data_IF_502244541390
#
_entry.id   IF_502244541390
#
_cell.length_a   1.000
_cell.length_b   1.000
_cell.length_c   1.000
_cell.angle_alpha   90.00
_cell.angle_beta   90.00
_cell.angle_gamma   90.00
#
_symmetry.space_group_name_H-M   'P 1'
#
loop_
_entity.id
_entity.type
_entity.pdbx_description
1 polymer ?
#
# COMPACT_ATOMS: atom_id res chain seq x y z
N UNK A 1 -30.35 12.34 -53.17
CA UNK A 1 -29.97 13.05 -52.08
C UNK A 1 -28.73 12.74 -50.86
N UNK A 2 -28.09 12.48 -51.60
CA UNK A 2 -26.79 13.05 -52.31
C UNK A 2 -26.64 14.36 -51.49
N UNK A 3 -25.60 14.78 -50.71
CA UNK A 3 -24.14 15.66 -50.43
C UNK A 3 -23.06 15.02 -49.79
N UNK A 4 -22.41 14.59 -50.06
CA UNK A 4 -20.95 15.28 -50.39
C UNK A 4 -20.51 16.35 -49.77
N UNK A 5 -19.45 16.05 -48.93
CA UNK A 5 -18.59 17.07 -49.27
C UNK A 5 -17.55 16.91 -47.53
N UNK A 6 -16.29 17.31 -47.80
CA UNK A 6 -15.31 17.48 -49.06
C UNK A 6 -13.91 17.47 -48.11
N UNK A 7 -12.91 16.58 -48.72
CA UNK A 7 -11.61 16.36 -48.09
C UNK A 7 -10.86 17.70 -48.02
N UNK A 8 -10.37 18.13 -47.43
CA UNK A 8 -8.92 19.19 -47.56
C UNK A 8 -7.92 18.86 -47.11
N UNK A 9 -7.08 18.71 -48.63
CA UNK A 9 -5.47 18.60 -48.78
C UNK A 9 -4.81 19.77 -48.11
N UNK A 10 -3.69 20.05 -47.15
CA UNK A 10 -2.30 20.60 -47.01
C UNK A 10 -1.86 20.79 -48.65
N UNK A 11 -1.25 21.96 -48.94
CA UNK A 11 -0.16 22.36 -50.05
C UNK A 11 1.05 21.81 -49.79
N UNK A 12 1.71 21.55 -51.08
CA UNK A 12 2.78 20.82 -51.23
C UNK A 12 3.80 21.99 -51.22
N UNK A 13 4.93 22.21 -50.23
CA UNK A 13 6.14 22.94 -50.28
C UNK A 13 7.29 22.64 -51.00
N UNK A 14 7.42 23.18 -52.50
CA UNK A 14 8.55 22.65 -52.91
C UNK A 14 8.92 24.30 -53.57
N UNK A 15 10.32 24.21 -53.61
CA UNK A 15 10.77 24.95 -53.83
C UNK A 15 11.73 25.72 -52.64
N UNK A 16 12.92 26.54 -53.12
CA UNK A 16 14.52 26.35 -53.90
C UNK A 16 15.71 26.97 -53.61
N UNK A 17 16.49 26.42 -53.88
CA UNK A 17 17.84 27.31 -53.83
C UNK A 17 18.32 28.78 -53.25
N UNK A 18 19.55 28.27 -52.59
CA UNK A 18 20.46 29.08 -53.08
C UNK A 18 22.16 28.73 -52.19
N UNK A 19 22.74 27.59 -52.15
CA UNK A 19 24.40 28.50 -52.59
C UNK A 19 24.53 29.89 -52.26
N UNK A 20 25.73 29.59 -50.66
CA UNK A 20 26.13 30.44 -50.55
C UNK A 20 27.53 29.34 -49.76
N UNK A 21 28.50 29.14 -50.87
CA UNK A 21 29.52 28.80 -50.53
C UNK A 21 30.53 29.88 -49.88
N UNK A 22 30.52 30.28 -48.65
CA UNK A 22 31.65 31.05 -47.86
C UNK A 22 32.66 30.15 -47.29
N UNK A 23 33.69 30.49 -47.98
CA UNK A 23 34.83 30.31 -47.84
C UNK A 23 35.16 29.74 -45.99
N UNK A 24 36.01 28.76 -45.92
CA UNK A 24 36.37 27.98 -44.77
C UNK A 24 37.58 28.82 -45.26
N UNK A 25 37.85 30.00 -44.21
CA UNK A 25 39.54 30.61 -43.44
C UNK A 25 39.84 30.14 -42.53
N UNK A 26 41.40 29.40 -42.39
CA UNK A 26 41.84 28.63 -41.55
C UNK A 26 42.26 29.67 -40.08
N UNK A 27 41.17 30.18 -39.56
CA UNK A 27 40.89 31.01 -37.96
C UNK A 27 41.83 29.49 -36.76
N UNK A 28 43.22 30.04 -37.50
CA UNK A 28 43.95 30.22 -36.37
C UNK A 28 43.49 29.83 -34.46
N UNK A 29 43.81 28.91 -34.09
CA UNK A 29 44.34 28.19 -33.45
C UNK A 29 44.93 29.23 -31.61
N UNK A 30 44.24 30.68 -31.61
CA UNK A 30 44.68 31.70 -30.73
C UNK A 30 43.94 32.31 -29.68
N UNK A 31 42.42 31.56 -29.53
CA UNK A 31 41.46 31.77 -28.18
C UNK A 31 41.38 30.74 -27.42
N UNK A 32 42.30 29.84 -27.24
CA UNK A 32 42.31 28.63 -25.93
C UNK A 32 42.77 29.17 -25.38
N UNK A 33 43.33 30.25 -24.52
CA UNK A 33 43.41 30.91 -23.36
C UNK A 33 42.53 32.28 -23.07
N UNK A 34 41.23 31.67 -22.95
CA UNK A 34 40.32 32.37 -22.27
C UNK A 34 40.05 31.69 -20.97
N UNK A 35 40.56 32.33 -19.93
CA UNK A 35 39.92 32.47 -18.58
C UNK A 35 39.43 31.50 -18.31
N UNK A 36 40.64 29.88 -18.00
CA UNK A 36 39.92 29.71 -16.42
C UNK A 36 39.66 30.30 -15.07
N UNK A 37 39.19 31.50 -15.64
CA UNK A 37 38.50 32.15 -14.30
C UNK A 37 37.50 31.24 -13.77
N UNK A 38 38.14 30.71 -12.26
CA UNK A 38 37.69 30.09 -11.67
C UNK A 38 35.82 30.51 -11.02
N UNK A 39 35.22 29.80 -11.91
CA UNK A 39 33.33 29.93 -11.28
C UNK A 39 33.24 30.34 -10.11
N UNK A 40 33.14 31.37 -9.61
CA UNK A 40 32.62 32.03 -8.58
C UNK A 40 31.91 30.68 -7.72
N UNK A 41 32.76 30.16 -6.50
CA UNK A 41 31.93 29.49 -5.72
C UNK A 41 30.74 29.17 -5.74
N UNK A 42 29.71 28.17 -6.38
CA UNK A 42 28.47 28.70 -6.81
C UNK A 42 27.97 28.86 -4.90
N UNK A 43 27.40 30.17 -5.54
CA UNK A 43 26.72 30.38 -4.00
C UNK A 43 25.25 30.21 -3.37
N UNK A 44 24.69 29.64 -4.67
CA UNK A 44 23.45 28.94 -5.02
C UNK A 44 23.36 27.67 -4.11
N UNK A 45 25.19 26.93 -4.72
CA UNK A 45 24.79 25.34 -4.54
C UNK A 45 25.39 25.83 -2.48
N UNK A 46 26.01 26.55 -2.61
CA UNK A 46 26.40 26.46 -0.51
C UNK A 46 24.92 26.45 -0.05
N UNK A 47 24.34 27.94 -0.41
CA UNK A 47 22.83 28.17 0.25
C UNK A 47 21.78 26.91 0.36
N UNK A 48 21.95 26.13 -0.80
CA UNK A 48 21.23 25.30 -1.07
C UNK A 48 21.66 23.85 0.33
N UNK A 49 22.90 23.85 0.17
CA UNK A 49 23.39 23.13 1.34
C UNK A 49 23.16 22.95 2.72
N UNK A 50 23.87 24.78 3.05
CA UNK A 50 23.01 24.94 4.51
C UNK A 50 21.65 25.09 5.06
N UNK A 51 20.83 25.34 3.85
CA UNK A 51 18.85 25.16 4.17
C UNK A 51 19.14 23.33 4.44
N UNK A 52 19.49 22.35 3.49
CA UNK A 52 19.49 20.74 3.71
C UNK A 52 19.97 20.28 5.22
N UNK A 53 21.54 21.20 5.41
CA UNK A 53 22.18 21.20 6.56
C UNK A 53 20.88 21.25 8.02
N UNK A 54 20.75 22.65 7.70
CA UNK A 54 20.37 23.11 8.77
C UNK A 54 18.47 22.71 9.22
N UNK A 55 17.45 21.88 7.89
CA UNK A 55 16.95 21.30 8.03
C UNK A 55 16.81 20.30 8.84
N UNK A 56 18.20 19.06 8.61
CA UNK A 56 18.09 18.05 9.08
C UNK A 56 18.77 18.40 10.68
N UNK A 57 19.56 19.26 10.92
CA UNK A 57 19.39 19.98 12.24
C UNK A 57 18.03 19.63 13.01
N UNK A 58 17.46 20.62 12.55
CA UNK A 58 16.18 20.75 13.16
C UNK A 58 15.36 19.22 13.64
N UNK A 59 14.88 18.52 12.49
CA UNK A 59 14.31 17.44 12.62
C UNK A 59 14.80 16.37 13.53
N UNK A 60 16.55 16.54 13.30
CA UNK A 60 17.30 15.43 14.62
C UNK A 60 17.34 16.16 16.15
N UNK A 61 16.82 17.39 16.05
CA UNK A 61 17.17 18.04 17.39
C UNK A 61 15.45 17.58 18.07
N UNK A 62 14.39 17.53 16.74
CA UNK A 62 12.91 17.09 17.68
C UNK A 62 12.85 15.76 17.61
N UNK A 63 13.52 14.63 17.33
CA UNK A 63 13.79 13.89 17.56
C UNK A 63 14.53 13.47 18.61
N UNK A 64 15.72 13.77 18.97
CA UNK A 64 16.19 14.15 20.25
C UNK A 64 15.59 14.18 21.72
N UNK A 65 14.44 15.70 21.25
CA UNK A 65 13.57 16.10 21.95
C UNK A 65 12.73 14.69 22.20
N UNK A 66 12.42 14.09 21.75
CA UNK A 66 11.62 12.90 21.69
C UNK A 66 11.83 11.65 22.73
N UNK A 67 13.23 11.36 22.71
CA UNK A 67 13.97 10.39 23.47
C UNK A 67 14.92 10.24 24.62
N UNK A 68 15.48 12.05 24.47
CA UNK A 68 16.47 12.50 25.57
C UNK A 68 15.43 11.98 27.05
N UNK A 69 16.12 11.49 27.84
CA UNK A 69 15.55 11.32 28.93
C UNK A 69 15.94 12.84 29.99
N UNK A 70 14.62 12.98 30.84
CA UNK A 70 14.83 14.55 31.11
C UNK A 70 15.00 14.16 32.83
N UNK A 71 15.47 14.78 33.67
CA UNK A 71 15.24 15.04 34.70
C UNK A 71 13.44 14.68 35.12
N UNK A 72 13.03 13.92 36.50
CA UNK A 72 11.84 13.49 36.36
C UNK A 72 11.03 14.52 36.72
N UNK A 73 9.67 14.70 36.24
CA UNK A 73 8.35 15.80 36.46
C UNK A 73 9.06 17.28 35.15
N UNK A 74 9.64 17.35 34.51
CA UNK A 74 9.89 18.61 33.56
C UNK A 74 9.37 18.19 32.21
N UNK A 75 8.50 17.55 32.01
CA UNK A 75 8.18 16.51 30.66
C UNK A 75 6.82 18.03 29.77
N UNK A 76 6.44 18.78 30.97
CA UNK A 76 5.64 19.85 30.50
C UNK A 76 6.33 20.81 29.94
N UNK A 77 7.24 21.49 30.31
CA UNK A 77 8.11 22.49 30.36
C UNK A 77 9.37 21.83 28.90
N UNK A 78 9.58 20.59 29.16
CA UNK A 78 9.67 19.81 27.85
C UNK A 78 9.66 19.90 26.81
N UNK A 79 7.83 19.70 26.51
CA UNK A 79 6.74 20.08 25.60
C UNK A 79 6.74 21.31 25.41
N UNK A 80 6.41 22.09 26.19
CA UNK A 80 6.54 23.46 25.99
C UNK A 80 7.49 24.01 25.14
N UNK A 81 8.92 23.87 25.55
CA UNK A 81 10.46 24.46 24.99
C UNK A 81 10.22 24.06 23.53
N UNK A 82 9.56 22.24 23.03
CA UNK A 82 9.30 21.92 21.39
C UNK A 82 7.94 22.59 21.04
N UNK A 83 7.38 23.00 21.53
CA UNK A 83 6.14 23.76 21.23
C UNK A 83 6.41 25.18 20.70
N UNK A 84 7.37 25.75 21.73
CA UNK A 84 7.45 27.36 21.17
C UNK A 84 8.92 27.26 20.07
N UNK A 85 9.88 26.32 19.93
CA UNK A 85 10.70 26.15 18.76
C UNK A 85 10.00 26.07 17.69
N UNK A 86 8.73 25.34 17.65
CA UNK A 86 7.98 24.78 16.36
C UNK A 86 6.89 26.09 16.22
N UNK A 87 6.72 26.70 17.09
CA UNK A 87 6.13 27.92 16.45
C UNK A 87 6.89 29.50 16.01
N UNK A 88 8.05 29.36 16.82
CA UNK A 88 9.34 29.99 15.66
C UNK A 88 9.67 29.87 14.55
N UNK A 89 9.61 28.34 14.15
CA UNK A 89 9.40 28.32 12.55
C UNK A 89 8.77 28.92 11.52
N UNK A 90 7.03 29.00 11.87
CA UNK A 90 6.57 29.68 10.64
C UNK A 90 6.55 31.44 11.39
N UNK A 91 7.14 32.02 12.33
CA UNK A 91 7.88 33.44 12.41
C UNK A 91 8.74 33.30 11.79
N UNK A 92 9.72 33.05 11.79
CA UNK A 92 10.81 33.23 10.92
C UNK A 92 10.77 32.54 9.45
N UNK A 93 9.78 32.13 9.32
CA UNK A 93 9.63 31.57 7.74
C UNK A 93 8.75 33.50 6.57
N UNK A 94 7.75 33.75 7.78
CA UNK A 94 7.21 34.93 7.91
C UNK A 94 8.22 36.06 7.62
N UNK A 95 9.27 36.16 8.55
CA UNK A 95 10.45 37.32 8.39
C UNK A 95 11.45 36.79 7.34
N UNK A 96 11.82 35.90 6.60
CA UNK A 96 12.18 35.42 5.47
C UNK A 96 11.40 35.53 4.28
N UNK A 97 10.38 35.75 4.34
CA UNK A 97 9.21 36.12 3.32
C UNK A 97 9.31 37.15 2.85
N UNK A 98 9.00 37.82 4.02
CA UNK A 98 8.71 39.28 3.96
C UNK A 98 9.69 40.52 4.02
N UNK A 99 10.81 40.20 5.02
CA UNK A 99 11.38 40.86 4.91
C UNK A 99 12.70 40.97 4.26
N UNK A 100 13.57 39.96 4.40
CA UNK A 100 14.09 39.62 3.21
C UNK A 100 14.22 38.74 2.08
N UNK A 101 12.48 38.73 1.54
CA UNK A 101 12.08 38.40 0.31
C UNK A 101 12.52 37.23 -0.28
N UNK A 102 13.41 36.11 0.60
CA UNK A 102 13.50 34.65 0.36
C UNK A 102 12.59 33.97 0.55
N UNK A 103 11.99 33.64 -0.97
CA UNK A 103 10.65 32.84 -0.73
C UNK A 103 11.27 31.14 -0.71
N UNK A 104 12.34 30.82 -0.87
CA UNK A 104 12.46 29.26 -0.60
C UNK A 104 12.67 29.10 0.68
N UNK A 105 13.05 29.53 1.62
CA UNK A 105 13.99 29.72 2.85
C UNK A 105 12.62 29.46 3.89
N UNK A 106 11.49 30.11 3.74
CA UNK A 106 10.45 30.92 4.36
C UNK A 106 9.53 29.15 4.25
N UNK A 107 9.40 28.78 2.66
CA UNK A 107 8.89 27.56 2.55
C UNK A 107 9.63 26.18 3.09
N UNK A 108 10.85 26.25 2.93
CA UNK A 108 12.07 24.98 3.77
C UNK A 108 11.30 25.30 5.28
N UNK A 109 10.87 25.98 6.07
CA UNK A 109 10.54 26.18 7.68
C UNK A 109 9.14 25.98 7.62
N UNK A 110 8.12 26.19 7.03
CA UNK A 110 7.22 26.03 6.53
C UNK A 110 7.08 24.95 6.75
N UNK A 111 7.54 23.78 5.51
CA UNK A 111 7.90 22.59 5.51
C UNK A 111 8.31 21.99 6.91
N UNK A 112 8.94 22.00 7.20
CA UNK A 112 9.55 21.81 8.48
C UNK A 112 9.23 21.67 9.85
N UNK A 113 8.01 22.70 9.63
CA UNK A 113 6.68 22.61 10.83
C UNK A 113 5.90 22.05 10.48
N UNK A 114 5.60 21.50 9.42
CA UNK A 114 4.34 20.24 9.55
C UNK A 114 4.91 19.30 9.09
N UNK A 115 6.33 19.11 9.12
CA UNK A 115 6.97 17.56 8.91
C UNK A 115 7.22 17.14 10.68
N UNK A 116 7.68 18.22 11.61
CA UNK A 116 7.40 18.09 12.92
C UNK A 116 6.22 18.06 13.61
N UNK A 117 5.13 18.38 13.10
CA UNK A 117 3.61 18.23 13.64
C UNK A 117 3.12 17.09 13.96
N UNK A 118 3.62 15.36 13.51
CA UNK A 118 3.67 14.16 14.24
C UNK A 118 4.22 13.62 15.36
N UNK A 119 5.36 14.61 15.71
CA UNK A 119 6.13 14.65 16.87
C UNK A 119 5.28 15.56 17.64
N UNK A 120 4.78 16.16 17.77
CA UNK A 120 3.82 16.73 18.83
C UNK A 120 2.72 16.15 19.59
N UNK A 121 2.28 15.43 18.27
CA UNK A 121 0.62 14.47 18.48
C UNK A 121 1.28 13.13 18.96
N UNK A 122 2.45 12.76 18.76
CA UNK A 122 3.12 11.92 19.44
C UNK A 122 3.31 11.54 21.45
N UNK A 123 3.74 12.75 21.50
CA UNK A 123 4.62 13.55 22.21
C UNK A 123 3.22 13.64 23.19
N UNK A 124 1.88 14.56 23.08
CA UNK A 124 0.84 14.28 23.45
C UNK A 124 0.07 13.17 23.71
N UNK A 125 0.09 11.86 22.91
CA UNK A 125 -0.42 10.56 23.36
C UNK A 125 0.24 10.14 24.34
N UNK A 126 1.32 10.62 24.14
CA UNK A 126 2.08 10.03 25.73
C UNK A 126 1.62 10.07 26.77
N UNK A 127 1.75 11.59 27.13
CA UNK A 127 0.89 12.61 28.12
C UNK A 127 -0.18 12.41 28.12
N UNK A 128 -1.44 11.74 27.05
CA UNK A 128 -2.41 11.57 27.63
C UNK A 128 -2.73 9.85 28.08
N UNK A 129 -1.98 9.18 27.56
CA UNK A 129 -1.80 7.65 27.89
C UNK A 129 -0.93 7.52 29.26
N UNK A 130 -0.50 8.55 29.66
CA UNK A 130 -0.11 8.66 31.10
C UNK A 130 -0.93 8.67 32.22
N UNK A 131 -2.21 9.06 32.26
CA UNK A 131 -3.25 9.42 32.35
C UNK A 131 -5.15 8.73 32.35
N UNK A 132 -5.13 8.67 31.12
CA UNK A 132 -6.08 8.01 30.22
C UNK A 132 -5.87 6.34 29.69
N UNK A 133 -4.57 5.71 30.01
CA UNK A 133 -4.35 4.82 29.37
C UNK A 133 -6.01 3.58 29.73
N UNK A 134 -5.93 3.03 28.63
CA UNK A 134 -7.52 2.38 28.54
C UNK A 134 -7.18 1.17 28.15
N UNK A 135 -5.60 0.51 28.06
CA UNK A 135 -5.75 -0.82 28.01
C UNK A 135 -4.75 -1.34 29.45
N UNK A 136 -4.72 -2.45 29.95
CA UNK A 136 -4.56 -3.23 30.81
C UNK A 136 -3.10 -3.62 30.60
N UNK A 137 -2.26 -3.19 29.65
CA UNK A 137 -0.75 -3.66 29.11
C UNK A 137 -0.12 -3.10 30.17
N UNK A 138 0.55 -4.01 31.01
CA UNK A 138 1.81 -3.76 31.95
C UNK A 138 3.01 -3.64 30.86
N UNK A 139 3.18 -3.72 30.16
CA UNK A 139 4.56 -3.86 28.95
C UNK A 139 5.62 -2.28 29.82
N UNK A 140 6.64 -2.43 30.67
CA UNK A 140 7.17 -1.72 30.82
C UNK A 140 7.68 -0.69 29.64
N UNK A 141 7.34 0.83 28.87
CA UNK A 141 7.48 1.18 27.99
C UNK A 141 9.24 1.69 28.76
N UNK A 142 10.15 1.73 28.07
CA UNK A 142 11.79 2.26 28.38
C UNK A 142 11.55 4.08 28.62
N UNK A 143 12.33 4.08 29.93
CA UNK A 143 12.11 5.16 30.68
C UNK A 143 12.48 6.49 29.44
N UNK A 144 13.26 6.26 28.59
CA UNK A 144 13.70 7.29 27.44
C UNK A 144 12.39 7.49 26.58
N UNK A 145 11.24 7.04 26.33
CA UNK A 145 9.95 7.08 25.58
C UNK A 145 8.36 7.31 26.46
N UNK A 146 8.97 7.49 28.09
CA UNK A 146 7.74 8.09 28.70
C UNK A 146 7.77 9.38 28.84
N UNK A 147 6.63 9.82 28.88
CA UNK A 147 5.83 11.04 28.89
C UNK A 147 4.59 11.15 29.76
N UNK A 148 5.11 11.72 30.71
CA UNK A 148 3.93 12.07 32.39
C UNK A 148 3.42 13.28 32.06
N UNK A 149 2.60 13.35 32.58
CA UNK A 149 1.55 14.80 33.02
C UNK A 149 1.77 14.72 34.52
N UNK A 150 1.64 15.69 34.96
CA UNK A 150 1.48 15.63 36.10
C UNK A 150 0.16 14.99 36.74
N UNK A 151 -1.37 15.78 36.19
CA UNK A 151 -2.61 15.70 36.11
C UNK A 151 -2.68 15.39 35.28
N UNK A 152 -4.31 15.20 35.65
CA UNK A 152 -5.47 14.82 34.14
C UNK A 152 -5.91 15.72 33.59
N UNK A 153 -6.06 17.39 34.66
CA UNK A 153 -5.93 18.54 34.04
C UNK A 153 -4.86 19.39 32.75
N UNK A 154 -4.07 19.01 33.44
CA UNK A 154 -2.41 19.46 32.50
C UNK A 154 -2.64 18.64 31.32
N UNK A 155 -2.70 17.36 31.05
CA UNK A 155 -2.78 16.50 30.26
C UNK A 155 -3.88 16.92 29.23
N UNK A 156 -5.28 17.37 29.68
CA UNK A 156 -5.89 18.24 28.60
C UNK A 156 -5.64 19.16 28.04
N UNK A 157 -5.11 20.65 29.17
CA UNK A 157 -5.37 21.49 28.97
C UNK A 157 -4.01 21.85 28.04
N UNK A 158 -2.65 21.13 28.35
CA UNK A 158 -1.61 20.87 27.15
C UNK A 158 -2.22 20.32 25.43
N UNK A 159 -2.55 18.91 25.88
CA UNK A 159 -3.14 18.48 24.63
C UNK A 159 -4.18 20.11 23.74
N UNK A 160 -5.04 20.37 24.88
CA UNK A 160 -5.72 21.39 24.25
C UNK A 160 -5.15 22.86 23.37
N UNK A 161 -4.33 23.18 24.35
CA UNK A 161 -2.94 24.39 23.93
C UNK A 161 -2.90 24.06 22.66
N UNK A 162 -2.18 22.95 22.60
CA UNK A 162 -1.58 22.75 21.45
C UNK A 162 -2.49 22.33 19.97
N UNK A 163 -3.40 21.73 20.54
CA UNK A 163 -4.63 21.57 18.92
C UNK A 163 -4.94 23.01 18.61
N UNK A 164 -5.32 24.30 19.61
CA UNK A 164 -5.18 25.40 19.07
C UNK A 164 -3.64 26.15 18.41
N UNK A 165 -2.77 26.07 18.67
CA UNK A 165 -1.89 26.30 18.01
C UNK A 165 -1.40 25.75 17.09
N UNK A 166 -1.34 24.34 17.10
CA UNK A 166 -0.83 23.47 15.86
C UNK A 166 -1.59 23.18 14.73
N UNK A 167 -3.02 23.33 14.98
CA UNK A 167 -4.57 23.45 13.92
C UNK A 167 -3.56 24.91 12.50
N UNK A 168 -4.08 25.88 13.21
CA UNK A 168 -3.67 27.44 12.62
C UNK A 168 -2.17 27.04 11.82
N UNK A 169 -1.18 27.04 12.14
CA UNK A 169 0.08 26.59 11.96
C UNK A 169 0.09 25.78 11.04
N UNK A 170 -0.37 24.53 11.04
CA UNK A 170 -0.68 23.27 10.15
C UNK A 170 -1.46 23.87 8.76
N UNK A 171 -2.22 24.90 8.96
CA UNK A 171 -2.81 25.79 7.88
C UNK A 171 -2.16 26.50 7.01
N UNK A 172 -1.56 27.26 7.69
CA UNK A 172 -0.53 28.38 7.20
C UNK A 172 0.26 27.81 6.01
N UNK A 173 0.86 26.83 6.80
CA UNK A 173 1.98 26.16 6.11
C UNK A 173 1.25 25.43 4.77
N UNK A 174 0.46 24.68 4.58
CA UNK A 174 -0.58 24.33 4.01
C UNK A 174 -0.80 24.96 2.86
N UNK A 175 -1.16 26.40 3.19
CA UNK A 175 -1.55 27.59 2.39
C UNK A 175 0.01 27.79 1.88
N UNK A 176 0.93 27.80 1.95
CA UNK A 176 2.35 28.18 1.24
C UNK A 176 2.44 26.58 -0.12
N UNK A 177 2.20 25.28 0.33
CA UNK A 177 2.25 24.32 -0.72
C UNK A 177 0.94 24.37 -1.50
N UNK A 178 -0.32 24.19 -1.38
CA UNK A 178 -1.59 23.80 -2.24
C UNK A 178 -2.30 25.09 -1.65
N UNK A 179 -2.03 26.28 -1.49
CA UNK A 179 -3.51 27.23 -1.63
C UNK A 179 -4.95 26.77 -1.76
N UNK A 180 -5.18 26.36 -2.76
CA UNK A 180 -7.12 25.93 -3.09
C UNK A 180 -7.20 24.31 -2.19
N UNK A 181 -6.19 24.12 -1.91
CA UNK A 181 -6.64 22.53 -0.83
C UNK A 181 -6.11 22.67 0.52
N UNK A 182 -5.57 23.55 1.10
CA UNK A 182 -4.89 23.82 2.29
C UNK A 182 -5.44 23.71 2.98
N UNK A 183 -6.81 23.71 3.23
CA UNK A 183 -8.05 23.29 4.52
C UNK A 183 -8.14 22.07 4.62
N UNK A 184 -8.17 20.88 3.11
CA UNK A 184 -8.82 19.72 3.46
C UNK A 184 -7.09 19.06 3.44
N UNK A 185 -6.40 19.83 3.46
CA UNK A 185 -5.35 19.00 3.83
C UNK A 185 -4.60 18.99 4.96
N UNK A 186 -4.99 20.54 5.76
CA UNK A 186 -4.81 20.26 7.44
C UNK A 186 -5.74 19.45 8.19
N UNK A 187 -7.06 19.34 7.67
CA UNK A 187 -8.36 18.67 8.26
C UNK A 187 -7.63 17.24 8.14
N UNK A 188 -6.98 16.36 7.24
CA UNK A 188 -6.31 15.44 6.69
C UNK A 188 -6.03 15.14 7.30
N UNK A 189 -4.28 15.63 7.88
CA UNK A 189 -3.29 15.80 8.46
C UNK A 189 -3.61 16.11 10.23
N UNK A 190 -4.46 16.89 10.57
CA UNK A 190 -4.44 17.29 12.08
C UNK A 190 -5.83 15.94 12.57
N UNK A 191 -6.73 15.61 11.32
CA UNK A 191 -7.14 14.23 11.73
C UNK A 191 -6.15 12.96 12.16
N UNK A 192 -5.20 12.41 11.06
CA UNK A 192 -4.94 11.84 10.87
C UNK A 192 -3.66 11.90 12.03
N UNK A 193 -3.08 12.65 12.85
CA UNK A 193 -2.26 12.68 13.89
C UNK A 193 -3.28 12.79 15.13
N UNK A 194 -4.75 13.43 15.14
CA UNK A 194 -5.46 12.70 16.38
C UNK A 194 -5.59 11.46 16.44
N UNK A 195 -4.99 10.41 15.27
CA UNK A 195 -5.16 9.09 15.67
C UNK A 195 -3.88 8.20 16.67
N UNK A 196 -3.37 9.22 17.11
CA UNK A 196 -2.02 9.36 17.87
C UNK A 196 -2.30 9.31 19.28
N UNK A 197 -3.03 10.70 19.34
CA UNK A 197 -4.02 10.56 20.88
C UNK A 197 -4.96 9.51 21.62
N UNK A 198 -5.03 8.40 20.46
CA UNK A 198 -5.76 7.54 21.35
C UNK A 198 -4.93 6.73 22.39
N UNK A 199 -5.70 6.58 23.77
CA UNK A 199 -4.78 5.93 24.45
C UNK A 199 -4.93 4.83 24.70
N UNK A 200 -4.46 4.30 23.87
CA UNK A 200 -4.71 2.36 23.74
C UNK A 200 -3.16 1.69 23.18
N UNK A 201 -2.42 1.06 23.38
CA UNK A 201 -1.57 0.62 22.81
C UNK A 201 -1.73 -0.78 22.21
N UNK A 202 -2.70 -2.01 22.88
CA UNK A 202 -3.36 -2.72 22.45
C UNK A 202 -3.03 -2.96 20.59
N UNK A 203 -2.29 -4.05 20.63
CA UNK A 203 -1.83 -4.31 19.03
C UNK A 203 -2.75 -4.91 17.98
N UNK A 204 -4.02 -5.24 18.81
CA UNK A 204 -5.09 -5.67 17.79
C UNK A 204 -6.09 -4.20 16.88
N UNK A 205 -6.11 -3.00 18.64
CA UNK A 205 -6.15 -1.61 18.14
C UNK A 205 -5.51 -0.68 17.05
N UNK A 206 -4.05 -1.08 17.56
CA UNK A 206 -2.95 -0.49 16.40
C UNK A 206 -2.78 -1.00 15.09
N UNK A 207 -2.89 -2.40 14.89
CA UNK A 207 -3.40 -3.02 13.61
C UNK A 207 -4.68 -2.51 12.95
N UNK A 208 -6.09 -2.45 13.87
CA UNK A 208 -7.24 -1.64 13.34
C UNK A 208 -6.94 0.08 12.68
N UNK A 209 -6.17 0.74 13.67
CA UNK A 209 -5.83 2.16 12.86
C UNK A 209 -4.27 1.74 11.86
N UNK A 210 -3.57 1.17 11.86
CA UNK A 210 -3.04 1.18 10.63
C UNK A 210 -4.08 0.74 9.21
N UNK A 211 -5.14 -0.24 9.44
CA UNK A 211 -5.71 -0.35 8.50
C UNK A 211 -6.61 0.71 8.09
N UNK A 212 -7.05 1.46 8.64
CA UNK A 212 -7.75 2.64 8.83
C UNK A 212 -7.31 4.03 8.14
N UNK A 213 -5.93 4.28 8.62
CA UNK A 213 -4.63 5.15 7.96
C UNK A 213 -4.34 4.86 6.80
N UNK A 214 -4.11 3.49 6.21
CA UNK A 214 -3.85 2.75 4.90
C UNK A 214 -4.91 3.23 3.80
N UNK A 215 -6.15 2.61 4.43
CA UNK A 215 -7.38 3.14 3.72
C UNK A 215 -7.81 4.30 3.52
N UNK A 216 -7.84 5.42 4.76
CA UNK A 216 -8.27 6.70 4.18
C UNK A 216 -7.19 7.29 3.33
N UNK A 217 -6.02 7.33 3.50
CA UNK A 217 -4.85 7.89 2.63
C UNK A 217 -5.12 7.03 1.28
N UNK A 218 -5.31 6.15 0.90
CA UNK A 218 -5.41 5.53 -0.15
C UNK A 218 -6.81 6.12 -0.75
N UNK A 219 -8.02 6.16 -0.31
CA UNK A 219 -9.06 7.37 -0.40
C UNK A 219 -9.18 8.25 -0.97
N UNK A 220 -8.29 8.58 0.03
CA UNK A 220 -7.95 10.04 -0.36
C UNK A 220 -6.98 10.71 -1.66
N UNK A 221 -6.14 9.83 -1.92
CA UNK A 221 -4.83 9.52 -2.96
C UNK A 221 -5.56 9.56 -4.00
N UNK A 222 -6.51 8.45 -4.58
CA UNK A 222 -7.61 7.98 -5.53
C UNK A 222 -8.59 9.09 -5.86
N UNK A 223 -9.29 9.57 -5.04
CA UNK A 223 -10.66 10.45 -5.17
C UNK A 223 -10.29 11.62 -5.05
N UNK A 224 -9.54 11.91 -3.98
CA UNK A 224 -9.47 13.54 -3.96
C UNK A 224 -8.65 14.26 -3.94
N UNK A 225 -7.44 13.82 -4.73
CA UNK A 225 -6.21 14.60 -5.05
C UNK A 225 -5.98 14.29 -6.34
N UNK A 226 -6.36 13.09 -6.77
CA UNK A 226 -5.85 12.82 -8.75
C UNK A 226 -6.09 13.47 -9.14
N UNK A 227 -8.02 14.61 -9.22
CA UNK A 227 -8.17 15.49 -9.93
C UNK A 227 -7.17 16.94 -9.91
N UNK A 228 -6.56 17.09 -8.95
CA UNK A 228 -6.02 18.51 -8.83
C UNK A 228 -4.48 18.35 -9.50
N UNK A 229 -4.41 18.99 -10.41
CA UNK A 229 -3.23 19.39 -11.21
C UNK A 229 -2.01 20.20 -10.43
N UNK A 230 -2.79 20.73 -9.11
CA UNK A 230 -1.37 21.80 -8.65
C UNK A 230 -0.70 20.61 -7.01
N UNK A 231 -1.71 19.66 -7.03
CA UNK A 231 -1.06 18.59 -6.13
C UNK A 231 -0.23 17.53 -6.39
N UNK A 232 0.40 17.32 -8.32
CA UNK A 232 1.15 17.08 -9.20
C UNK A 232 2.47 17.32 -8.71
N UNK A 233 2.68 18.89 -8.54
CA UNK A 233 3.83 19.65 -8.13
C UNK A 233 4.57 18.74 -7.40
N UNK A 234 5.99 19.06 -7.24
CA UNK A 234 7.17 18.68 -6.10
C UNK A 234 6.26 19.52 -4.57
N UNK A 235 5.96 20.46 -4.40
CA UNK A 235 5.39 20.91 -3.26
C UNK A 235 4.09 20.11 -3.10
N UNK A 236 3.08 20.24 -3.70
CA UNK A 236 1.96 19.17 -3.76
C UNK A 236 2.26 18.11 -3.39
N UNK A 237 3.20 17.35 -4.48
CA UNK A 237 3.69 15.66 -3.17
C UNK A 237 4.74 16.18 -1.90
N UNK A 238 5.02 16.78 -2.09
CA UNK A 238 5.38 16.97 -0.55
C UNK A 238 4.43 17.13 0.68
N UNK A 239 3.42 17.77 0.23
CA UNK A 239 2.48 18.14 1.45
C UNK A 239 1.33 16.72 1.41
N UNK A 240 1.85 16.21 0.25
CA UNK A 240 0.82 14.35 0.43
C UNK A 240 1.57 13.71 1.34
N UNK A 241 2.80 13.45 1.43
CA UNK A 241 3.77 12.88 2.17
C UNK A 241 3.82 12.92 3.18
N UNK A 242 3.74 14.09 3.98
CA UNK A 242 3.29 14.82 5.30
C UNK A 242 2.13 13.88 5.70
N UNK A 243 1.34 13.73 5.18
CA UNK A 243 0.02 12.92 5.54
C UNK A 243 0.19 11.44 5.90
N UNK A 244 1.69 10.81 5.62
CA UNK A 244 1.67 9.71 6.12
C UNK A 244 2.58 9.07 7.15
N UNK A 245 3.11 10.96 7.13
CA UNK A 245 4.18 10.68 8.44
C UNK A 245 3.59 9.92 10.33
N UNK A 246 1.85 10.43 10.38
CA UNK A 246 1.33 9.97 11.04
C UNK A 246 1.00 8.76 11.31
N UNK A 247 0.96 7.88 10.34
CA UNK A 247 1.06 6.35 9.82
C UNK A 247 2.45 5.90 10.59
N UNK A 248 3.91 6.35 10.03
CA UNK A 248 5.11 5.98 10.52
C UNK A 248 5.10 5.67 11.96
N UNK A 249 4.61 7.59 12.43
CA UNK A 249 4.63 7.01 14.02
C UNK A 249 4.27 5.77 14.68
N UNK A 250 2.51 5.62 14.05
CA UNK A 250 1.98 4.10 14.66
C UNK A 250 2.90 3.15 14.47
N UNK A 251 2.95 3.43 13.69
CA UNK A 251 4.08 1.41 13.07
C UNK A 251 5.23 1.75 13.81
N UNK A 252 6.36 2.54 13.62
CA UNK A 252 7.37 2.59 14.41
C UNK A 252 7.65 2.73 15.74
N UNK A 253 6.20 3.21 16.32
CA UNK A 253 6.40 3.14 17.32
C UNK A 253 5.90 1.53 17.76
N UNK A 254 4.51 1.26 16.98
CA UNK A 254 4.41 -0.41 17.19
C UNK A 254 5.17 -0.96 17.21
N UNK A 255 6.49 -1.36 16.30
CA UNK A 255 7.52 -1.81 15.83
C UNK A 255 8.60 -2.00 17.10
N UNK A 256 8.91 -0.66 17.98
CA UNK A 256 10.18 -0.51 18.67
C UNK A 256 9.83 -0.79 20.19
N UNK A 257 8.40 0.08 20.38
CA UNK A 257 8.58 -0.46 21.84
C UNK A 257 7.25 -1.13 22.33
N UNK A 258 6.76 -2.12 21.50
CA UNK A 258 5.85 -2.84 22.00
C UNK A 258 6.17 -4.16 21.58
N UNK A 259 5.47 -5.62 21.87
CA UNK A 259 5.75 -6.46 21.13
C UNK A 259 4.91 -7.10 20.02
N UNK A 260 5.51 -7.04 18.94
CA UNK A 260 4.71 -6.96 17.54
C UNK A 260 3.53 -8.52 17.39
N UNK A 261 2.30 -8.12 17.60
CA UNK A 261 1.37 -9.61 17.32
C UNK A 261 1.73 -9.65 16.25
N UNK A 262 0.98 -11.06 15.81
CA UNK A 262 1.05 -11.68 14.36
C UNK A 262 -0.04 -10.90 13.54
N UNK A 263 -1.06 -10.78 14.30
CA UNK A 263 -2.32 -9.69 13.72
C UNK A 263 -1.93 -8.41 13.30
N UNK A 264 -0.89 -7.59 13.92
CA UNK A 264 -0.48 -6.10 13.52
C UNK A 264 0.96 -6.77 12.60
N UNK A 265 1.72 -7.44 12.56
CA UNK A 265 2.21 -7.88 11.45
C UNK A 265 1.91 -8.35 10.28
N UNK A 266 0.87 -9.21 10.34
CA UNK A 266 -0.19 -9.53 9.21
C UNK A 266 -0.51 -8.26 8.00
N UNK A 267 -0.58 -7.18 9.17
CA UNK A 267 -1.54 -5.91 8.86
C UNK A 267 -0.45 -5.24 7.72
N UNK A 268 0.78 -5.51 8.68
CA UNK A 268 1.92 -4.42 8.17
C UNK A 268 2.47 -4.29 6.82
N UNK A 269 2.33 -6.01 6.46
CA UNK A 269 3.07 -6.60 5.41
C UNK A 269 1.76 -6.61 4.33
N UNK A 270 0.53 -7.04 4.84
CA UNK A 270 -0.68 -6.43 4.11
C UNK A 270 -0.83 -4.78 3.57
N UNK A 271 -0.42 -4.40 4.61
CA UNK A 271 -0.34 -2.30 4.07
C UNK A 271 0.63 -2.30 2.74
N UNK A 272 2.05 -3.06 3.45
CA UNK A 272 3.30 -2.77 2.27
C UNK A 272 2.60 -3.27 1.00
N UNK A 273 2.08 -4.63 1.18
CA UNK A 273 2.04 -5.62 -0.20
C UNK A 273 0.59 -4.35 -0.68
N UNK A 274 -0.25 -3.82 -0.67
CA UNK A 274 -1.24 -2.94 -0.95
C UNK A 274 -0.59 -1.99 -1.75
N UNK A 275 0.60 -0.97 -0.75
CA UNK A 275 1.32 0.05 -1.13
C UNK A 275 1.90 -0.03 -2.41
N UNK A 276 2.70 -1.37 -2.42
CA UNK A 276 3.77 -1.38 -3.43
C UNK A 276 2.55 -2.52 -4.69
N UNK A 277 1.43 -2.58 -4.72
CA UNK A 277 0.54 -3.05 -5.63
C UNK A 277 0.11 -2.07 -6.39
N UNK A 278 -0.53 -0.45 -5.77
CA UNK A 278 -1.52 0.18 -6.00
C UNK A 278 -1.06 1.08 -6.08
N UNK A 279 -0.31 1.72 -4.53
CA UNK A 279 0.54 2.77 -4.48
C UNK A 279 1.82 3.40 -5.66
N UNK A 280 2.93 2.43 -4.86
CA UNK A 280 4.36 2.91 -5.63
C UNK A 280 4.33 2.67 -7.34
N UNK A 281 3.46 1.75 -8.30
CA UNK A 281 3.12 1.88 -9.96
C UNK A 281 2.48 3.29 -9.66
N UNK A 282 1.74 3.68 -9.32
CA UNK A 282 1.24 4.90 -9.95
C UNK A 282 2.23 6.33 -9.72
N UNK A 283 3.40 6.12 -9.25
CA UNK A 283 4.85 6.69 -9.01
C UNK A 283 5.50 6.58 -10.20
N UNK A 284 5.90 5.50 -10.33
CA UNK A 284 6.62 4.89 -11.43
C UNK A 284 6.17 5.72 -13.00
N UNK A 285 6.97 5.79 -13.58
CA UNK A 285 6.76 6.75 -14.91
C UNK A 285 7.30 5.31 -16.02
N UNK A 286 7.65 3.84 -15.91
CA UNK A 286 8.10 2.63 -16.99
C UNK A 286 7.48 1.44 -16.79
N UNK A 287 6.57 1.46 -17.81
CA UNK A 287 6.06 0.13 -17.44
C UNK A 287 6.40 -1.51 -17.06
N UNK A 288 7.69 -1.41 -17.25
CA UNK A 288 8.22 -2.42 -16.96
C UNK A 288 8.50 -2.15 -15.29
N UNK A 289 9.08 -1.47 -14.81
CA UNK A 289 8.70 -1.11 -13.00
C UNK A 289 7.38 -1.17 -12.17
N UNK A 290 6.43 -0.69 -13.20
CA UNK A 290 5.25 -0.34 -12.40
C UNK A 290 4.54 -2.29 -12.57
N UNK A 291 4.99 -3.20 -13.64
CA UNK A 291 4.88 -4.51 -13.26
C UNK A 291 5.62 -5.28 -12.55
N UNK A 292 7.05 -4.83 -12.27
CA UNK A 292 7.74 -5.75 -11.13
C UNK A 292 7.55 -5.22 -9.75
N UNK A 293 6.89 -3.55 -9.61
CA UNK A 293 6.33 -3.28 -8.06
C UNK A 293 5.58 -4.24 -7.59
N UNK A 294 4.37 -4.64 -9.10
CA UNK A 294 2.98 -5.63 -8.95
C UNK A 294 3.22 -7.17 -8.36
N UNK A 295 4.28 -7.58 -9.09
CA UNK A 295 4.49 -8.83 -8.91
C UNK A 295 6.07 -8.51 -7.31
N UNK A 296 6.48 -7.96 -7.30
CA UNK A 296 7.01 -7.72 -5.90
C UNK A 296 5.91 -7.80 -4.78
N UNK A 297 5.08 -7.01 -4.73
CA UNK A 297 3.69 -7.21 -3.37
C UNK A 297 3.20 -8.78 -3.79
N UNK A 298 3.14 -9.85 -4.77
CA UNK A 298 2.71 -11.26 -4.07
C UNK A 298 3.58 -11.89 -3.16
N UNK A 299 4.46 -11.08 -2.56
CA UNK A 299 5.92 -11.80 -1.19
C UNK A 299 4.81 -11.29 -0.20
N UNK A 300 5.29 -9.99 0.19
CA UNK A 300 4.42 -9.43 1.24
C UNK A 300 2.69 -9.70 1.50
N UNK A 301 2.23 -9.70 0.16
CA UNK A 301 0.77 -10.08 0.59
C UNK A 301 0.70 -11.69 1.12
N UNK A 302 1.34 -12.50 0.63
CA UNK A 302 1.67 -14.24 1.37
C UNK A 302 2.11 -15.07 2.45
N UNK A 303 3.17 -13.58 2.81
CA UNK A 303 3.84 -13.42 4.47
C UNK A 303 2.44 -12.79 5.37
N UNK A 304 1.82 -11.91 4.73
CA UNK A 304 0.56 -10.98 5.42
C UNK A 304 -0.53 -12.28 5.61
N UNK A 305 -0.97 -12.87 4.78
CA UNK A 305 -2.24 -13.54 4.37
C UNK A 305 -1.83 -14.91 5.80
N UNK A 306 -0.29 -15.76 5.55
CA UNK A 306 0.29 -16.75 5.88
C UNK A 306 0.01 -16.64 7.60
N UNK A 307 0.55 -15.33 7.82
CA UNK A 307 0.58 -14.64 9.18
C UNK A 307 -0.93 -14.66 10.06
N UNK A 308 -1.60 -13.64 8.88
CA UNK A 308 -3.03 -14.00 9.25
C UNK A 308 -3.50 -15.21 9.71
N UNK A 309 -3.60 -16.28 8.84
CA UNK A 309 -4.38 -17.73 9.19
C UNK A 309 -3.22 -18.42 10.23
N UNK A 310 -2.42 -17.70 10.91
CA UNK A 310 -1.78 -18.29 12.09
C UNK A 310 -1.88 -17.75 13.11
N UNK A 311 -2.45 -16.58 13.30
CA UNK A 311 -3.22 -15.29 14.27
C UNK A 311 -4.72 -16.43 14.37
N UNK A 312 -5.62 -16.61 13.36
CA UNK A 312 -7.15 -17.16 13.48
C UNK A 312 -6.93 -18.52 13.88
N UNK A 313 -5.70 -19.89 13.59
CA UNK A 313 -5.58 -20.95 14.24
C UNK A 313 -5.35 -20.24 15.96
N UNK A 314 -4.60 -19.67 16.30
CA UNK A 314 -4.16 -19.40 17.74
C UNK A 314 -5.09 -18.55 18.31
N UNK A 315 -6.04 -18.14 17.60
CA UNK A 315 -7.48 -17.47 18.50
C UNK A 315 -8.86 -18.39 18.09
N UNK A 316 -8.80 -19.49 17.56
CA UNK A 316 -9.90 -19.71 17.98
C UNK A 316 -10.02 -21.46 17.24
N UNK A 317 -8.33 -22.02 17.50
CA UNK A 317 -8.37 -23.58 17.59
C UNK A 317 -8.70 -24.23 16.70
N UNK A 318 -8.04 -23.38 15.23
CA UNK A 318 -9.24 -24.45 13.95
C UNK A 318 -8.69 -25.53 13.98
N UNK A 319 -9.60 -26.32 13.49
CA UNK A 319 -9.07 -27.74 12.88
C UNK A 319 -7.50 -28.12 11.97
N UNK A 320 -7.08 -28.73 12.03
CA UNK A 320 -6.41 -28.85 11.24
C UNK A 320 -6.30 -29.43 9.77
N UNK A 321 -7.53 -29.94 9.35
CA UNK A 321 -8.17 -30.51 8.20
C UNK A 321 -8.85 -28.73 7.26
N UNK A 322 -9.21 -27.79 8.00
CA UNK A 322 -9.49 -26.34 7.52
C UNK A 322 -7.75 -25.76 7.35
N UNK A 323 -6.78 -26.05 7.86
CA UNK A 323 -5.69 -24.59 7.76
C UNK A 323 -4.91 -24.69 6.38
N UNK A 324 -5.10 -26.09 6.09
CA UNK A 324 -4.02 -25.58 4.52
C UNK A 324 -5.24 -25.37 3.38
N UNK A 325 -6.49 -25.38 3.57
CA UNK A 325 -7.32 -24.19 2.56
C UNK A 325 -7.59 -23.42 3.31
N UNK A 326 -7.91 -22.92 4.21
CA UNK A 326 -8.12 -21.46 4.46
C UNK A 326 -6.43 -20.82 4.39
N UNK A 327 -5.24 -21.22 4.19
CA UNK A 327 -4.52 -20.76 3.86
C UNK A 327 -4.20 -20.91 2.54
N UNK A 328 -4.33 -21.25 1.42
CA UNK A 328 -4.17 -21.20 0.11
C UNK A 328 -5.49 -20.68 -0.73
N UNK A 329 -6.57 -21.13 -0.22
CA UNK A 329 -7.68 -20.74 -0.81
C UNK A 329 -8.08 -19.09 -0.98
N UNK A 330 -8.34 -18.17 0.20
CA UNK A 330 -8.30 -16.77 0.20
C UNK A 330 -7.10 -16.57 -0.57
N UNK A 331 -5.77 -16.78 -0.60
CA UNK A 331 -4.63 -16.66 -0.76
C UNK A 331 -4.73 -16.47 -2.77
N UNK A 332 -5.51 -17.70 -3.11
CA UNK A 332 -5.76 -17.93 -4.57
C UNK A 332 -6.82 -16.65 -5.21
N UNK A 333 -7.55 -16.36 -4.35
CA UNK A 333 -8.67 -15.42 -4.40
C UNK A 333 -8.24 -14.28 -4.99
N UNK A 334 -6.97 -13.51 -3.74
CA UNK A 334 -6.52 -12.68 -3.79
C UNK A 334 -5.36 -12.15 -4.75
N UNK A 335 -4.90 -13.29 -5.23
CA UNK A 335 -4.15 -13.23 -6.38
C UNK A 335 -4.62 -13.03 -7.53
N UNK A 336 -5.77 -13.63 -7.36
CA UNK A 336 -7.09 -13.55 -8.57
C UNK A 336 -7.28 -12.04 -9.04
N UNK A 337 -8.11 -11.46 -7.42
CA UNK A 337 -8.54 -10.17 -7.64
C UNK A 337 -7.45 -9.09 -8.24
N UNK A 338 -5.94 -9.61 -8.10
CA UNK A 338 -4.49 -9.14 -8.34
C UNK A 338 -4.41 -9.02 -9.80
N UNK A 339 -4.81 -9.91 -10.39
CA UNK A 339 -4.77 -10.29 -11.66
C UNK A 339 -6.07 -9.06 -12.77
N UNK A 340 -6.54 -8.89 -11.79
CA UNK A 340 -8.44 -8.01 -12.09
C UNK A 340 -7.18 -6.53 -12.49
N UNK A 341 -6.71 -5.91 -11.37
CA UNK A 341 -6.14 -4.49 -11.23
C UNK A 341 -4.50 -4.62 -11.91
N UNK A 342 -4.14 -5.68 -12.42
CA UNK A 342 -2.94 -5.55 -12.73
C UNK A 342 -2.66 -4.47 -13.80
N UNK A 343 -1.77 -3.85 -14.44
CA UNK A 343 -1.76 -3.39 -15.14
C UNK A 343 -1.24 -3.70 -16.17
N UNK A 344 -0.07 -5.06 -16.04
CA UNK A 344 0.49 -5.89 -17.09
C UNK A 344 -0.64 -6.97 -17.01
N UNK A 345 -0.19 -7.92 -17.97
CA UNK A 345 -0.90 -9.52 -18.27
C UNK A 345 -1.37 -9.97 -17.13
N UNK A 346 -2.42 -10.20 -16.62
CA UNK A 346 -2.54 -10.90 -15.38
C UNK A 346 -2.90 -12.45 -15.40
N UNK A 347 -2.22 -13.03 -16.59
CA UNK A 347 -2.02 -14.47 -17.33
C UNK A 347 -1.05 -15.11 -15.77
N UNK A 348 0.04 -14.24 -15.54
CA UNK A 348 0.73 -14.94 -14.62
C UNK A 348 0.48 -15.16 -13.16
N UNK A 349 -0.98 -14.27 -12.66
CA UNK A 349 -1.59 -14.10 -11.38
C UNK A 349 -2.47 -15.20 -11.06
N UNK A 350 -3.30 -15.16 -12.36
CA UNK A 350 -4.48 -16.68 -12.61
C UNK A 350 -3.76 -18.04 -12.49
N UNK A 351 -2.64 -18.46 -13.18
CA UNK A 351 -1.97 -19.41 -12.79
C UNK A 351 -1.43 -20.06 -11.30
N UNK A 352 -0.48 -18.75 -10.94
CA UNK A 352 -0.53 -18.32 -9.56
C UNK A 352 -1.50 -18.79 -8.51
N UNK A 353 -2.43 -18.43 -8.71
CA UNK A 353 -3.86 -18.83 -8.07
C UNK A 353 -4.22 -19.80 -8.46
N UNK A 354 -4.33 -20.64 -9.41
CA UNK A 354 -4.89 -21.41 -9.76
C UNK A 354 -4.26 -22.96 -9.08
N UNK A 355 -2.93 -22.83 -9.38
CA UNK A 355 -1.66 -23.86 -9.34
C UNK A 355 -1.54 -23.68 -7.54
N UNK A 356 -2.02 -23.19 -6.94
CA UNK A 356 -1.81 -22.61 -5.38
C UNK A 356 -3.24 -23.61 -4.36
N UNK A 357 -4.11 -22.94 -5.12
CA UNK A 357 -5.67 -23.49 -5.15
C UNK A 357 -5.84 -24.92 -5.23
N UNK A 358 -5.15 -25.31 -6.46
CA UNK A 358 -5.45 -26.88 -6.16
C UNK A 358 -4.49 -27.81 -6.08
N UNK A 359 -3.08 -27.27 -5.71
CA UNK A 359 -2.37 -27.45 -4.62
C UNK A 359 -2.79 -27.83 -3.21
N UNK A 360 -3.18 -26.58 -2.41
CA UNK A 360 -3.33 -26.73 -1.54
C UNK A 360 -4.73 -27.59 -1.30
N UNK A 361 -5.40 -27.43 -1.91
CA UNK A 361 -6.81 -28.43 -1.84
C UNK A 361 -6.28 -30.12 -1.83
N UNK A 362 -5.87 -30.52 -2.93
CA UNK A 362 -5.11 -31.84 -3.06
C UNK A 362 -4.15 -32.40 -2.30
N UNK A 363 -2.83 -31.22 -1.29
CA UNK A 363 -2.19 -31.55 -0.28
C UNK A 363 -2.81 -31.73 0.83
N UNK A 364 -4.12 -31.00 1.11
CA UNK A 364 -4.99 -30.94 2.32
C UNK A 364 -5.92 -32.62 2.33
N UNK A 365 -6.33 -32.91 0.88
CA UNK A 365 -6.93 -34.13 1.14
C UNK A 365 -5.52 -35.23 1.14
N UNK A 366 -4.60 -34.97 1.19
CA UNK A 366 -3.64 -36.57 1.45
C UNK A 366 -3.25 -36.59 2.27
N UNK A 367 -3.25 -34.83 3.38
CA UNK A 367 -2.56 -35.03 4.59
C UNK A 367 -4.01 -35.12 5.64
N UNK A 368 -5.40 -34.98 5.45
CA UNK A 368 -6.23 -35.18 6.31
C UNK A 368 -7.47 -35.80 5.35
N UNK A 369 -7.20 -37.26 4.93
CA UNK A 369 -8.32 -37.95 4.13
C UNK A 369 -9.58 -37.98 4.86
N UNK A 370 -10.70 -37.00 4.58
CA UNK A 370 -12.14 -36.94 5.16
C UNK A 370 -12.95 -36.76 3.85
N UNK A 371 -14.58 -36.80 4.04
CA UNK A 371 -15.06 -36.77 2.84
C UNK A 371 -15.73 -34.80 2.64
N UNK A 372 -14.90 -34.23 3.97
CA UNK A 372 -15.56 -32.88 3.58
C UNK A 372 -14.04 -32.32 2.98
N UNK A 373 -12.80 -32.74 3.26
CA UNK A 373 -11.58 -32.49 2.64
C UNK A 373 -11.71 -32.52 1.04
N UNK A 374 -12.44 -34.10 0.46
CA UNK A 374 -12.60 -34.73 -0.70
C UNK A 374 -13.85 -33.47 -1.49
N UNK A 375 -14.52 -33.57 -0.82
CA UNK A 375 -15.63 -32.57 -1.51
C UNK A 375 -15.26 -31.27 -1.61
N UNK A 376 -14.73 -30.24 -0.98
CA UNK A 376 -13.86 -29.31 -0.84
C UNK A 376 -12.57 -29.19 -1.96
N UNK A 377 -12.10 -30.53 -1.98
CA UNK A 377 -11.17 -30.30 -3.06
C UNK A 377 -12.15 -30.71 -4.87
N UNK A 378 -12.69 -31.45 -4.74
CA UNK A 378 -13.67 -32.00 -5.94
C UNK A 378 -13.96 -30.16 -6.24
N UNK A 379 -15.10 -29.26 -5.60
CA UNK A 379 -15.52 -28.31 -5.42
C UNK A 379 -14.51 -27.24 -6.35
N UNK A 380 -12.89 -27.33 -5.95
CA UNK A 380 -12.14 -26.20 -6.36
C UNK A 380 -11.03 -26.67 -7.80
N UNK A 381 -11.38 -28.09 -7.36
CA UNK A 381 -10.93 -28.79 -8.90
C UNK A 381 -11.75 -28.57 -10.06
N UNK A 382 -12.82 -28.69 -9.88
CA UNK A 382 -13.90 -28.45 -10.94
C UNK A 382 -14.43 -26.90 -11.13
N UNK A 383 -13.84 -26.02 -10.36
CA UNK A 383 -13.88 -24.37 -10.31
C UNK A 383 -12.88 -24.79 -11.80
N UNK A 384 -11.70 -24.85 -10.97
CA UNK A 384 -10.41 -24.52 -11.57
C UNK A 384 -10.31 -25.54 -12.70
N UNK A 385 -10.83 -26.31 -13.60
CA UNK A 385 -11.12 -27.18 -14.83
C UNK A 385 -12.07 -25.85 -15.46
N UNK A 386 -13.30 -25.61 -14.90
CA UNK A 386 -14.67 -24.63 -15.53
C UNK A 386 -13.36 -23.27 -16.39
N UNK A 387 -12.75 -22.82 -15.26
CA UNK A 387 -12.33 -21.51 -15.26
C UNK A 387 -10.65 -21.90 -16.60
N UNK A 388 -10.14 -22.86 -16.51
CA UNK A 388 -9.14 -23.53 -17.28
C UNK A 388 -9.67 -23.23 -18.86
N UNK A 389 -10.59 -23.62 -18.57
CA UNK A 389 -11.76 -23.65 -20.06
C UNK A 389 -12.41 -22.21 -20.35
N UNK A 390 -12.77 -21.61 -19.95
CA UNK A 390 -13.23 -20.27 -20.35
C UNK A 390 -12.06 -19.54 -20.33
N UNK A 391 -11.25 -19.55 -19.47
CA UNK A 391 -9.59 -18.24 -19.96
C UNK A 391 -9.01 -19.26 -20.73
N UNK A 392 -8.90 -20.31 -21.77
CA UNK A 392 -8.24 -21.03 -22.43
C UNK A 392 -6.83 -20.80 -21.90
N UNK A 393 -6.55 -21.60 -20.78
CA UNK A 393 -5.24 -21.84 -19.97
C UNK A 393 -4.98 -23.27 -20.07
N UNK A 394 -4.30 -23.83 -20.85
CA UNK A 394 -3.99 -25.26 -20.64
C UNK A 394 -3.59 -26.24 -19.35
N UNK A 395 -2.62 -25.56 -18.50
CA UNK A 395 -1.98 -25.64 -17.40
C UNK A 395 -3.00 -26.09 -16.60
N UNK A 396 -3.76 -24.81 -16.17
CA UNK A 396 -5.05 -24.24 -15.17
C UNK A 396 -6.05 -25.68 -15.75
N UNK A 397 -6.04 -25.91 -16.73
CA UNK A 397 -7.28 -26.96 -17.45
C UNK A 397 -6.68 -28.49 -16.79
N UNK A 398 -5.58 -28.62 -17.49
CA UNK A 398 -4.80 -30.05 -17.34
C UNK A 398 -4.70 -30.22 -15.45
N UNK A 399 -4.59 -29.27 -14.65
CA UNK A 399 -4.17 -29.39 -13.46
C UNK A 399 -5.50 -29.71 -12.56
N UNK A 400 -6.46 -29.02 -13.08
CA UNK A 400 -8.02 -28.84 -12.58
C UNK A 400 -8.59 -30.40 -12.67
N UNK A 401 -8.55 -30.99 -13.72
CA UNK A 401 -8.76 -32.11 -14.35
C UNK A 401 -8.00 -33.29 -13.24
N UNK A 402 -6.70 -33.38 -13.68
CA UNK A 402 -5.82 -34.06 -13.01
C UNK A 402 -6.08 -34.23 -10.83
N UNK A 403 -6.60 -32.80 -10.51
CA UNK A 403 -7.64 -33.17 -9.29
C UNK A 403 -8.71 -32.97 -8.69
N UNK A 404 -9.40 -33.69 -10.12
CA UNK A 404 -10.87 -33.79 -9.95
C UNK A 404 -11.01 -35.10 -9.56
N UNK A 405 -10.09 -35.88 -10.65
CA UNK A 405 -9.58 -37.27 -10.57
C UNK A 405 -9.79 -37.91 -9.34
N UNK A 406 -8.69 -36.84 -8.46
CA UNK A 406 -7.85 -37.42 -7.42
C UNK A 406 -8.78 -37.16 -6.25
N UNK A 407 -9.45 -35.90 -6.49
CA UNK A 407 -10.48 -36.07 -5.22
C UNK A 407 -11.69 -37.02 -5.71
N UNK A 408 -12.40 -37.27 -6.45
CA UNK A 408 -13.14 -38.30 -7.32
C UNK A 408 -12.78 -39.75 -6.40
N UNK A 409 -11.18 -40.30 -6.31
CA UNK A 409 -11.44 -41.77 -6.32
C UNK A 409 -11.29 -41.95 -4.95
N UNK A 410 -10.57 -40.48 -3.80
CA UNK A 410 -10.50 -40.15 -2.32
C UNK A 410 -11.98 -40.26 -2.17
N UNK A 411 -12.86 -39.42 -2.87
CA UNK A 411 -14.35 -39.59 -2.34
C UNK A 411 -15.06 -41.10 -2.48
N UNK A 412 -14.73 -41.70 -3.21
CA UNK A 412 -15.31 -43.43 -3.49
C UNK A 412 -14.47 -43.81 -2.28
N UNK A 413 -13.16 -43.99 -2.11
CA UNK A 413 -12.21 -44.74 -1.11
C UNK A 413 -12.95 -44.56 0.28
N UNK A 414 -12.93 -42.72 0.68
CA UNK A 414 -14.07 -42.93 1.78
C UNK A 414 -15.29 -43.35 1.95
N UNK A 415 -16.33 -43.40 1.17
CA UNK A 415 -17.07 -44.03 0.68
C UNK A 415 -17.58 -45.15 1.47
N UNK A 416 -16.70 -46.21 0.77
CA UNK A 416 -16.07 -47.45 1.01
C UNK A 416 -15.61 -47.99 2.11
N UNK A 417 -14.97 -47.16 2.92
CA UNK A 417 -14.23 -47.46 4.17
C UNK A 417 -15.31 -46.76 5.13
N UNK A 418 -16.44 -46.14 5.30
CA UNK A 418 -17.32 -45.40 5.86
C UNK A 418 -18.69 -46.47 5.74
N UNK A 419 -18.73 -47.29 6.24
CA UNK A 419 -19.70 -48.56 6.03
C UNK A 419 -20.91 -48.32 7.35
N UNK A 420 -20.62 -46.89 7.79
CA UNK A 420 -22.14 -46.29 8.66
C UNK A 420 -23.45 -45.75 8.05
N UNK A 421 -24.22 -46.29 8.11
CA UNK A 421 -25.60 -45.47 6.86
C UNK A 421 -26.22 -44.13 6.96
N UNK A 422 -25.41 -43.77 8.13
CA UNK A 422 -25.45 -42.04 8.07
C UNK A 422 -24.77 -41.41 7.01
N UNK A 423 -24.35 -41.87 5.99
CA UNK A 423 -23.86 -41.00 4.90
C UNK A 423 -24.36 -41.13 3.66
N UNK A 424 -25.22 -42.00 3.61
CA UNK A 424 -26.09 -41.95 2.07
C UNK A 424 -26.40 -40.75 1.82
N UNK A 425 -26.47 -40.02 2.38
CA UNK A 425 -27.42 -38.46 1.84
C UNK A 425 -25.94 -37.65 0.96
N UNK A 426 -25.23 -37.61 1.26
CA UNK A 426 -24.12 -36.68 0.78
C UNK A 426 -23.88 -37.77 -0.54
N UNK A 427 -23.69 -38.61 -0.40
CA UNK A 427 -23.09 -39.52 -1.57
C UNK A 427 -25.19 -39.36 -2.62
N UNK A 428 -26.02 -39.39 -2.34
CA UNK A 428 -26.88 -39.32 -3.17
C UNK A 428 -27.19 -37.75 -3.98
N UNK A 429 -26.65 -36.67 -2.94
CA UNK A 429 -26.81 -35.10 -3.18
C UNK A 429 -25.30 -34.77 -4.40
N UNK A 430 -24.27 -35.36 -4.12
CA UNK A 430 -23.36 -35.37 -5.03
C UNK A 430 -23.99 -36.45 -6.54
N UNK A 431 -24.75 -37.53 -6.36
CA UNK A 431 -25.06 -38.21 -7.20
C UNK A 431 -26.12 -37.47 -8.47
N UNK A 432 -26.52 -36.85 -7.53
CA UNK A 432 -27.56 -35.57 -8.45
C UNK A 432 -27.51 -34.85 -8.71
N UNK A 433 -26.04 -33.98 -8.45
CA UNK A 433 -25.27 -33.02 -9.31
C UNK A 433 -24.68 -33.72 -10.34
N UNK A 434 -23.92 -34.50 -10.73
CA UNK A 434 -23.50 -35.48 -11.17
C UNK A 434 -24.25 -35.54 -12.33
N UNK A 435 -25.81 -36.14 -12.30
CA UNK A 435 -26.19 -36.32 -13.23
C UNK A 435 -26.99 -35.27 -13.93
N UNK A 436 -27.45 -34.49 -12.96
CA UNK A 436 -27.60 -32.86 -13.27
C UNK A 436 -26.53 -31.96 -14.59
N UNK A 437 -25.19 -32.32 -14.07
CA UNK A 437 -24.37 -31.91 -14.74
C UNK A 437 -23.94 -32.76 -16.06
N UNK A 438 -24.09 -34.20 -16.38
CA UNK A 438 -23.93 -34.85 -17.36
C UNK A 438 -25.30 -34.36 -18.18
N UNK A 439 -26.63 -34.33 -17.58
CA UNK A 439 -27.34 -34.17 -18.60
C UNK A 439 -27.38 -32.94 -19.07
N UNK A 440 -27.17 -31.76 -18.33
CA UNK A 440 -26.58 -30.50 -19.10
C UNK A 440 -25.61 -30.64 -19.74
N UNK A 441 -24.57 -31.93 -20.26
CA UNK A 441 -23.54 -31.92 -20.82
C UNK A 441 -24.18 -32.45 -22.25
N UNK A 442 -24.77 -33.84 -22.02
CA UNK A 442 -25.42 -34.54 -22.85
C UNK A 442 -26.34 -33.28 -24.02
N UNK A 443 -27.25 -32.59 -23.08
CA UNK A 443 -27.95 -31.52 -23.91
C UNK A 443 -27.79 -30.81 -25.31
N UNK A 444 -26.53 -30.79 -25.27
CA UNK A 444 -25.53 -29.87 -25.66
C UNK A 444 -24.43 -30.93 -26.60
N UNK A 445 -24.68 -32.07 -26.31
CA UNK A 445 -23.51 -32.71 -26.76
C UNK A 445 -22.62 -32.80 -28.43
N UNK A 446 -24.09 -32.48 -29.25
CA UNK A 446 -23.69 -32.48 -30.97
C UNK A 446 -22.84 -30.99 -31.02
N UNK A 447 -23.43 -30.08 -30.33
CA UNK A 447 -22.26 -28.81 -30.16
C UNK A 447 -21.30 -29.08 -29.58
N UNK A 448 -21.06 -29.38 -28.33
CA UNK A 448 -20.18 -29.87 -27.80
C UNK A 448 -19.00 -30.65 -28.50
N UNK A 449 -19.34 -31.39 -29.84
CA UNK A 449 -18.43 -32.63 -30.53
C UNK A 449 -17.80 -32.22 -31.48
N UNK A 450 -18.75 -30.85 -32.13
CA UNK A 450 -17.98 -29.49 -32.99
C UNK A 450 -17.00 -28.68 -32.42
N UNK A 451 -17.64 -27.89 -30.96
CA UNK A 451 -16.71 -27.33 -30.51
C UNK A 451 -15.47 -28.41 -30.09
N UNK A 452 -15.74 -29.25 -29.64
CA UNK A 452 -14.39 -29.99 -29.58
C UNK A 452 -12.86 -30.70 -30.52
N UNK A 453 -13.83 -30.78 -31.88
CA UNK A 453 -12.98 -30.79 -32.58
C UNK A 453 -12.37 -29.51 -32.97
N UNK A 454 -13.04 -28.22 -33.09
CA UNK A 454 -12.37 -26.75 -32.69
C UNK A 454 -11.86 -26.79 -31.79
N UNK A 455 -11.88 -27.19 -30.72
CA UNK A 455 -11.37 -26.82 -29.33
C UNK A 455 -9.94 -27.61 -29.38
N UNK A 456 -9.74 -28.65 -30.21
CA UNK A 456 -8.47 -29.73 -30.35
C UNK A 456 -7.56 -28.74 -31.14
N UNK A 457 -8.56 -28.02 -31.92
CA UNK A 457 -7.04 -26.92 -32.93
C UNK A 457 -6.76 -25.71 -32.21
N UNK A 458 -8.25 -24.80 -31.50
CA UNK A 458 -7.15 -24.13 -30.93
C UNK A 458 -7.24 -24.39 -29.26
N UNK A 459 -7.12 -25.64 -28.90
CA UNK A 459 -6.05 -26.11 -27.31
C UNK A 459 -4.39 -26.39 -27.83
N UNK A 460 -4.52 -26.17 -29.24
CA UNK A 460 -2.79 -26.50 -29.89
C UNK A 460 -2.28 -24.71 -29.71
N UNK A 461 -3.56 -23.63 -30.15
CA UNK A 461 -3.92 -22.75 -29.72
C UNK A 461 -3.40 -21.85 -28.51
N UNK A 462 -3.76 -22.20 -27.73
CA UNK A 462 -3.93 -21.66 -26.19
C UNK A 462 -2.65 -21.40 -25.64
N UNK A 463 -2.54 -20.73 -24.89
CA UNK A 463 -1.38 -20.05 -24.05
C UNK A 463 -0.64 -20.96 -23.06
N UNK A 464 0.50 -21.56 -22.80
CA UNK A 464 1.43 -22.38 -22.22
C UNK A 464 1.43 -21.48 -20.90
#
# INVERSE_FOLDING_TARGET
MTTEHAAALPPPVLGAFSDTLEHEAPRSTEEEVKDHVRDPVDVRNLAKVLRVIGAVAIIAAAVVCLFKQWPNGDDIRRYATLLGFTALLPIAAFFCGLRIQEKKGARTLLGLAITVLPVHFAVLGGLLYSRFAMDATTGSVPAFALWVAPSDTTALATTGVALVLLAPLAFVSYLTFARGQALRLTLACVGLNLLLLIPMRDSHVVAGLVVGMVGALSVMETRLWRSQSRLTTVEGRWARATLWLPLLFVVGRGLHLYAVSRLLSSVLWGAGAFLLFSGAPALARKRWVQAGLQILSTGPAAVSWGLMVTFLDRQYGLPREVLLPLATLPFAVLLTAMSLFCRSSGCGYRRAAAVIALAGAGMNLLMYPGALASACCLFVAVTGLTYGFIAEQKLIFVAGLAAAVLAFVHYIHAAIRLTALTHWGTMALLGIAIILAASALERHFGQILHHAVVLRDRFKSWSY
#
